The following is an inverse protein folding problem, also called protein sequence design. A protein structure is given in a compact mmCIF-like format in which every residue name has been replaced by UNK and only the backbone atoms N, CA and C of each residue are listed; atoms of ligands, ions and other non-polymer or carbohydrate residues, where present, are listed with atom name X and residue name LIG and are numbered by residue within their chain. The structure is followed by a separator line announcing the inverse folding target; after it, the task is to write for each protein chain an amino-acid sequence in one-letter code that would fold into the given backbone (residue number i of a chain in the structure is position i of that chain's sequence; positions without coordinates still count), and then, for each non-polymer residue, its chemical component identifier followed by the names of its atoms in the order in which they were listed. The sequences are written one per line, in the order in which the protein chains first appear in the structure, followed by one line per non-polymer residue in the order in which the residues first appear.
data_IF_892209388137
#
_entry.id   IF_892209388137
#
_cell.length_a   1.000
_cell.length_b   1.000
_cell.length_c   1.000
_cell.angle_alpha   90.00
_cell.angle_beta   90.00
_cell.angle_gamma   90.00
#
_symmetry.space_group_name_H-M   'P 1'
#
loop_
_entity.id
_entity.type
_entity.pdbx_description
1 polymer ?
#
# COMPACT_ATOMS: atom_id res chain seq x y z
N UNK A 1 47.75 -30.85 9.76
CA UNK A 1 46.49 -31.06 9.69
C UNK A 1 45.56 -30.55 10.79
N UNK A 2 45.78 -30.06 12.22
CA UNK A 2 45.19 -29.36 13.01
C UNK A 2 44.12 -28.03 12.54
N UNK A 3 44.85 -27.30 11.88
CA UNK A 3 43.91 -25.60 11.00
C UNK A 3 43.01 -26.08 10.04
N UNK A 4 43.18 -27.12 9.66
CA UNK A 4 42.16 -27.44 8.46
C UNK A 4 41.05 -27.54 8.60
N UNK A 5 41.33 -28.63 9.80
CA UNK A 5 39.81 -29.23 10.82
C UNK A 5 39.24 -28.38 11.76
N UNK A 6 40.02 -27.13 12.26
CA UNK A 6 39.35 -26.01 12.94
C UNK A 6 38.28 -25.36 11.66
N UNK A 7 39.09 -24.84 10.97
CA UNK A 7 38.45 -24.26 9.59
C UNK A 7 37.27 -25.15 8.80
N UNK A 8 37.54 -26.15 8.91
CA UNK A 8 35.80 -26.90 8.05
C UNK A 8 35.20 -27.20 9.90
N UNK A 9 35.26 -27.02 10.34
CA UNK A 9 34.25 -26.98 12.07
C UNK A 9 33.38 -25.35 12.10
N UNK A 10 34.45 -24.39 11.69
CA UNK A 10 33.65 -23.13 11.77
C UNK A 10 32.64 -22.60 10.64
N UNK A 11 33.47 -23.41 9.69
CA UNK A 11 32.18 -23.36 7.94
C UNK A 11 30.70 -24.02 8.50
N UNK A 12 31.15 -25.07 9.21
CA UNK A 12 29.72 -26.16 9.46
C UNK A 12 29.08 -25.13 10.72
N UNK A 13 29.82 -24.82 11.73
CA UNK A 13 28.86 -24.07 12.75
C UNK A 13 28.22 -22.54 12.02
N UNK A 14 28.98 -21.86 11.01
CA UNK A 14 28.04 -21.07 10.38
C UNK A 14 26.77 -21.64 9.51
N UNK A 15 27.07 -22.33 8.91
CA UNK A 15 25.87 -22.74 7.86
C UNK A 15 24.79 -23.90 8.93
N UNK A 16 25.07 -24.17 10.14
CA UNK A 16 24.11 -24.82 11.12
C UNK A 16 23.18 -23.77 11.87
N UNK A 17 24.19 -22.49 12.41
CA UNK A 17 23.80 -20.99 12.99
C UNK A 17 23.38 -20.43 12.06
N UNK A 18 23.30 -20.11 10.70
CA UNK A 18 22.98 -19.70 9.91
C UNK A 18 22.66 -18.21 10.46
N UNK A 19 23.42 -17.14 9.94
CA UNK A 19 22.72 -15.65 10.14
C UNK A 19 21.25 -15.14 9.75
N UNK A 20 20.85 -15.32 10.14
CA UNK A 20 19.25 -14.66 10.13
C UNK A 20 19.20 -13.18 10.30
N UNK A 21 19.70 -12.79 9.04
CA UNK A 21 19.74 -11.30 8.72
C UNK A 21 18.69 -11.12 7.70
N UNK A 22 18.21 -11.76 7.01
CA UNK A 22 17.16 -11.72 5.85
C UNK A 22 15.75 -11.57 6.56
N UNK A 23 15.63 -11.63 7.82
CA UNK A 23 14.22 -11.74 8.40
C UNK A 23 13.93 -10.23 9.03
N UNK A 24 14.62 -9.42 9.96
CA UNK A 24 14.81 -8.45 10.13
C UNK A 24 14.15 -6.94 9.23
N UNK A 25 14.63 -7.30 7.79
CA UNK A 25 14.87 -6.08 6.58
C UNK A 25 13.48 -6.63 6.35
N UNK A 26 13.02 -8.17 5.94
CA UNK A 26 11.57 -8.52 5.61
C UNK A 26 10.22 -7.58 6.12
N UNK A 27 10.57 -8.08 7.96
CA UNK A 27 9.51 -7.11 8.62
C UNK A 27 9.50 -5.62 8.72
N UNK A 28 10.60 -5.31 8.50
CA UNK A 28 10.62 -3.19 8.48
C UNK A 28 9.99 -3.09 7.40
N UNK A 29 10.28 -3.73 5.84
CA UNK A 29 9.27 -3.45 4.80
C UNK A 29 8.00 -3.52 5.22
N UNK A 30 7.16 -4.85 6.03
CA UNK A 30 6.16 -5.07 5.99
C UNK A 30 5.39 -4.09 7.12
N UNK A 31 6.20 -3.50 7.82
CA UNK A 31 5.39 -2.83 8.57
C UNK A 31 5.74 -1.15 8.05
N UNK A 32 6.35 -0.89 7.40
CA UNK A 32 6.40 0.44 6.68
C UNK A 32 5.04 0.27 5.41
N UNK A 33 4.59 -0.78 4.57
CA UNK A 33 3.49 -1.06 4.11
C UNK A 33 2.16 -1.20 4.34
N UNK A 34 2.28 -1.48 5.93
CA UNK A 34 1.25 -1.63 6.86
C UNK A 34 0.85 -0.17 7.47
N UNK A 35 2.09 0.42 7.77
CA UNK A 35 1.60 1.93 7.90
C UNK A 35 1.18 3.19 6.79
N UNK A 36 1.40 2.66 5.76
CA UNK A 36 1.12 2.93 4.64
C UNK A 36 -0.11 2.79 4.21
N UNK A 37 -0.62 1.64 4.29
CA UNK A 37 -1.95 1.04 4.23
C UNK A 37 -2.82 1.69 5.74
N UNK A 38 -2.63 1.59 6.79
CA UNK A 38 -3.48 2.73 8.09
C UNK A 38 -3.42 3.90 7.48
N UNK A 39 -2.50 4.46 7.01
CA UNK A 39 -2.50 5.87 6.44
C UNK A 39 -3.80 6.13 5.61
N UNK A 40 -3.52 5.63 4.46
CA UNK A 40 -4.90 5.86 3.19
C UNK A 40 -6.21 5.14 3.58
N UNK A 41 -6.09 3.60 4.34
CA UNK A 41 -7.48 3.69 4.74
C UNK A 41 -8.24 5.20 5.61
N UNK A 42 -7.11 5.71 6.57
CA UNK A 42 -7.72 7.02 7.41
C UNK A 42 -8.53 7.89 6.88
N UNK A 43 -7.79 8.19 5.30
CA UNK A 43 -8.59 9.18 4.93
C UNK A 43 -9.93 8.43 4.18
N UNK A 44 -9.90 6.97 3.84
CA UNK A 44 -11.41 6.56 3.60
C UNK A 44 -12.82 6.53 4.28
N UNK A 45 -13.21 7.66 3.62
CA UNK A 45 -14.80 8.21 4.72
C UNK A 45 -15.86 6.76 4.63
N UNK A 46 -15.78 5.75 3.38
CA UNK A 46 -16.51 4.76 3.29
C UNK A 46 -15.76 3.39 2.84
N UNK A 47 -16.08 2.16 3.31
CA UNK A 47 -15.69 1.33 2.15
C UNK A 47 -16.94 0.22 1.61
N UNK A 48 -17.03 -0.15 0.72
CA UNK A 48 -18.20 -0.37 0.09
C UNK A 48 -18.05 -1.60 -1.01
N UNK A 49 -18.37 -2.29 -0.68
CA UNK A 49 -17.87 -4.14 -1.82
C UNK A 49 -18.60 -4.20 -2.59
N UNK A 50 -17.96 -4.49 -3.74
CA UNK A 50 -18.90 -4.90 -5.04
C UNK A 50 -19.60 -6.19 -4.71
N UNK A 51 -20.42 -6.70 -5.56
CA UNK A 51 -20.95 -7.77 -5.77
C UNK A 51 -20.17 -9.51 -6.22
N UNK A 52 -18.89 -8.38 -7.19
CA UNK A 52 -18.40 -8.81 -8.05
C UNK A 52 -16.95 -9.40 -6.45
N UNK A 53 -17.25 -8.77 -5.33
CA UNK A 53 -15.81 -8.67 -4.34
C UNK A 53 -15.33 -7.52 -3.72
N UNK A 54 -15.21 -6.75 -5.10
CA UNK A 54 -14.10 -5.60 -5.13
C UNK A 54 -14.38 -4.78 -3.65
N UNK A 55 -13.30 -4.66 -2.77
CA UNK A 55 -13.75 -3.78 -2.25
C UNK A 55 -12.85 -1.90 -2.14
N UNK A 56 -13.73 -1.16 -1.90
CA UNK A 56 -13.44 0.19 -3.29
C UNK A 56 -13.63 0.97 -1.69
N UNK A 57 -12.94 1.66 -1.66
CA UNK A 57 -12.23 3.00 -0.29
C UNK A 57 -12.93 4.06 -1.00
N UNK A 58 -13.56 4.82 -0.57
CA UNK A 58 -14.43 5.79 -0.78
C UNK A 58 -13.84 7.79 0.13
N UNK A 59 -13.51 8.44 -0.98
CA UNK A 59 -12.45 9.54 -0.34
C UNK A 59 -13.04 10.39 -1.01
N UNK A 60 -13.03 11.97 -0.54
CA UNK A 60 -13.52 13.28 -1.54
C UNK A 60 -12.44 13.35 -1.94
N UNK A 61 -13.26 13.82 -3.60
CA UNK A 61 -12.60 14.43 -4.18
C UNK A 61 -10.90 15.26 -4.04
N UNK A 62 -10.98 16.49 -3.17
CA UNK A 62 -10.00 17.48 -2.77
C UNK A 62 -9.26 16.86 -1.92
N UNK A 63 -9.46 15.75 -1.65
CA UNK A 63 -8.12 14.91 -0.37
C UNK A 63 -7.91 14.09 -1.21
N UNK A 64 -7.74 13.70 -2.20
CA UNK A 64 -7.11 12.21 -3.47
C UNK A 64 -5.61 12.59 -3.43
N UNK A 65 -5.19 11.46 -2.79
CA UNK A 65 -3.21 11.84 -2.49
C UNK A 65 -2.80 11.96 -4.22
N UNK A 66 -3.03 11.69 -5.28
CA UNK A 66 -2.85 12.18 -5.98
C UNK A 66 -2.77 14.00 -6.27
N UNK A 67 -3.14 14.40 -5.92
CA UNK A 67 -3.38 16.23 -5.76
C UNK A 67 -2.02 16.51 -4.58
N UNK A 68 -1.34 15.73 -4.02
CA UNK A 68 -0.16 16.06 -3.17
C UNK A 68 1.12 16.05 -4.15
N UNK A 69 0.74 15.40 -5.96
CA UNK A 69 2.04 15.29 -6.54
C UNK A 69 1.96 17.32 -7.31
N UNK A 70 3.16 17.67 -7.26
CA UNK A 70 3.18 18.95 -7.86
C UNK A 70 2.64 19.26 -9.19
N UNK A 71 2.33 18.40 -10.14
CA UNK A 71 1.79 18.52 -10.88
C UNK A 71 0.26 18.96 -10.98
N UNK A 72 -0.20 18.42 -9.87
CA UNK A 72 -1.56 18.30 -9.60
C UNK A 72 -1.98 19.48 -8.67
N UNK A 73 -1.27 19.78 -8.09
CA UNK A 73 -1.40 21.08 -6.67
C UNK A 73 -2.44 22.29 -6.94
N UNK A 74 -2.56 22.78 -8.57
CA UNK A 74 -3.04 24.21 -8.85
C UNK A 74 -4.70 23.18 -9.94
N UNK A 75 -4.59 21.86 -10.08
CA UNK A 75 -5.42 21.35 -11.02
C UNK A 75 -6.38 21.71 -10.45
N UNK A 76 -7.77 22.89 -11.38
CA UNK A 76 -8.77 22.79 -11.58
C UNK A 76 -9.22 21.85 -11.54
N UNK A 77 -10.27 20.70 -11.07
CA UNK A 77 -10.96 19.98 -11.52
C UNK A 77 -12.16 20.16 -12.41
N UNK A 78 -12.16 19.95 -13.55
CA UNK A 78 -13.45 20.22 -14.98
C UNK A 78 -14.05 19.02 -14.97
N UNK A 79 -15.12 19.37 -14.30
CA UNK A 79 -16.59 18.27 -14.25
C UNK A 79 -17.26 19.01 -15.49
N UNK A 80 -17.05 18.38 -16.64
CA UNK A 80 -17.39 18.32 -17.52
C UNK A 80 -19.19 17.39 -17.40
N UNK A 81 -20.48 18.19 -17.29
CA UNK A 81 -21.66 17.95 -17.04
C UNK A 81 -21.93 16.28 -18.45
N UNK A 82 -21.57 16.68 -19.31
CA UNK A 82 -22.67 15.72 -20.35
C UNK A 82 -21.42 14.27 -20.68
N UNK A 83 -20.73 14.27 -20.11
CA UNK A 83 -19.35 13.12 -20.55
C UNK A 83 -18.88 12.30 -19.26
N UNK A 84 -18.68 13.20 -18.03
CA UNK A 84 -17.98 12.82 -16.70
C UNK A 84 -19.07 12.70 -15.90
N UNK A 85 -20.35 13.13 -15.80
CA UNK A 85 -21.71 12.84 -14.99
C UNK A 85 -21.58 11.37 -14.58
N UNK A 86 -21.70 10.72 -16.26
CA UNK A 86 -21.93 9.19 -15.53
C UNK A 86 -20.69 7.89 -14.91
N UNK A 87 -19.43 9.06 -14.83
CA UNK A 87 -18.24 8.00 -14.38
C UNK A 87 -18.07 8.25 -12.56
N UNK A 88 -18.36 9.55 -12.67
CA UNK A 88 -18.65 10.56 -10.97
C UNK A 88 -19.79 10.71 -10.36
N UNK A 89 -20.63 10.45 -11.14
CA UNK A 89 -22.10 10.10 -10.14
C UNK A 89 -22.00 8.96 -9.40
N UNK A 90 -21.35 7.37 -10.62
CA UNK A 90 -21.63 6.39 -10.19
C UNK A 90 -20.67 5.94 -9.40
N UNK A 91 -19.73 6.61 -9.35
CA UNK A 91 -18.65 5.91 -7.93
C UNK A 91 -19.01 7.37 -6.61
N UNK A 92 -19.70 8.41 -7.07
CA UNK A 92 -20.06 9.15 -5.87
C UNK A 92 -21.01 8.32 -5.38
N UNK A 93 -22.13 7.93 -6.11
CA UNK A 93 -23.71 7.14 -5.96
C UNK A 93 -23.24 6.15 -4.99
N UNK A 94 -22.56 5.38 -5.77
CA UNK A 94 -22.49 4.03 -5.17
C UNK A 94 -21.91 4.27 -3.87
N UNK A 95 -20.67 5.22 -3.71
CA UNK A 95 -20.56 5.93 -2.08
C UNK A 95 -21.65 6.55 -1.48
N UNK A 96 -22.50 6.89 -1.73
CA UNK A 96 -23.66 7.62 -1.11
C UNK A 96 -24.50 7.07 -0.62
N UNK A 97 -25.39 5.93 -1.34
CA UNK A 97 -26.44 5.67 -1.51
C UNK A 97 -26.54 4.26 -1.76
N UNK A 98 -25.68 3.07 -1.22
CA UNK A 98 -25.60 1.88 -0.58
C UNK A 98 -24.99 1.48 0.89
#
# INVERSE_FOLDING_TARGET
MGSKVIFMLLVLCITVYGTNNDDSFSRQKVLEVEKKLQHLRKHSLKTIKSEDGDIIDCIDIKKQPAFDHPALKNHKIQVNVLHVIPFFFFLQYFCVNL
#
